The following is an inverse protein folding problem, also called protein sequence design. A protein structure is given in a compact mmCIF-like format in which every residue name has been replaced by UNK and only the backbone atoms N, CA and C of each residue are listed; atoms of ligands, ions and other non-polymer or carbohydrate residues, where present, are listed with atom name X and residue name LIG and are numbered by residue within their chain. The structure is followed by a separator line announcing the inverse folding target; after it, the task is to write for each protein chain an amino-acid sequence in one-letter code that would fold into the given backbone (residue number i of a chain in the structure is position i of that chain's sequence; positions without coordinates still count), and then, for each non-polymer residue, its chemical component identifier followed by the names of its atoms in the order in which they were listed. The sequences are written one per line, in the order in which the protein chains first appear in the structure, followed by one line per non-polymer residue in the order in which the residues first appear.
data_IF_631177930028
#
_entry.id   IF_631177930028
#
_cell.length_a   1.000
_cell.length_b   1.000
_cell.length_c   1.000
_cell.angle_alpha   90.00
_cell.angle_beta   90.00
_cell.angle_gamma   90.00
#
_symmetry.space_group_name_H-M   'P 1'
#
loop_
_entity.id
_entity.type
_entity.pdbx_description
1 polymer ?
#
# COMPACT_ATOMS: atom_id res chain seq x y z
N UNK A 1 34.75 -0.80 -24.20
CA UNK A 1 34.23 -1.82 -23.56
C UNK A 1 34.93 -1.19 -22.26
N UNK A 2 33.58 -0.52 -21.22
CA UNK A 2 34.14 0.45 -20.13
C UNK A 2 35.19 -0.12 -19.55
N UNK A 3 36.02 0.89 -18.83
CA UNK A 3 36.83 0.48 -17.70
C UNK A 3 36.25 0.93 -16.89
N UNK A 4 35.33 0.38 -15.69
CA UNK A 4 35.00 0.09 -14.79
C UNK A 4 35.89 0.53 -13.79
N UNK A 5 35.97 1.27 -12.86
CA UNK A 5 37.05 1.79 -12.40
C UNK A 5 37.52 0.83 -11.64
N UNK A 6 38.86 0.17 -11.49
CA UNK A 6 39.63 -0.32 -10.48
C UNK A 6 39.23 0.43 -9.25
N UNK A 7 38.75 1.92 -9.16
CA UNK A 7 38.74 1.84 -7.47
C UNK A 7 37.27 2.40 -7.33
N UNK A 8 36.76 1.74 -8.07
CA UNK A 8 35.40 1.54 -7.08
C UNK A 8 35.33 0.04 -6.43
N UNK A 9 36.48 -0.66 -7.16
CA UNK A 9 36.12 -2.00 -6.54
C UNK A 9 36.68 -1.97 -5.48
N UNK A 10 38.25 -1.15 -4.78
CA UNK A 10 39.38 -1.30 -3.50
C UNK A 10 38.30 -0.41 -3.01
N UNK A 11 37.52 0.41 -3.37
CA UNK A 11 36.44 1.09 -2.27
C UNK A 11 35.63 0.05 -1.49
N UNK A 12 35.01 -0.48 -2.13
CA UNK A 12 33.88 -1.89 -1.70
C UNK A 12 34.64 -2.69 -0.65
N UNK A 13 35.71 -2.81 -1.04
CA UNK A 13 36.93 -4.23 0.12
C UNK A 13 36.87 -3.64 1.30
N UNK A 14 37.35 -1.88 1.61
CA UNK A 14 37.73 -1.48 2.71
C UNK A 14 36.20 -1.76 3.64
N UNK A 15 34.89 -1.79 3.30
CA UNK A 15 34.36 -1.75 4.05
C UNK A 15 34.07 -2.58 4.71
N UNK A 16 34.26 -3.98 4.44
CA UNK A 16 34.37 -4.91 4.85
C UNK A 16 35.31 -5.35 6.54
N UNK A 17 36.28 -4.60 6.68
CA UNK A 17 37.50 -4.84 7.91
C UNK A 17 36.83 -4.65 9.26
N UNK A 18 35.74 -3.50 9.21
CA UNK A 18 35.52 -2.83 10.41
C UNK A 18 34.61 -3.89 11.44
N UNK A 19 35.23 -4.81 11.86
CA UNK A 19 35.35 -5.72 13.32
C UNK A 19 36.16 -6.51 13.68
N UNK A 20 37.63 -5.47 14.14
CA UNK A 20 39.10 -6.65 14.64
C UNK A 20 39.21 -5.73 15.94
N UNK A 21 38.74 -6.81 16.41
CA UNK A 21 38.21 -6.40 18.31
C UNK A 21 40.09 -6.80 18.81
N UNK A 22 40.27 -5.57 19.06
CA UNK A 22 41.71 -5.54 20.09
C UNK A 22 41.88 -6.28 21.74
N UNK A 23 41.99 -7.26 22.05
CA UNK A 23 42.27 -7.45 23.34
C UNK A 23 43.49 -7.48 24.16
N UNK A 24 43.44 -6.40 24.56
CA UNK A 24 45.24 -6.11 25.94
C UNK A 24 44.62 -7.09 26.93
N UNK A 25 45.80 -7.98 27.55
CA UNK A 25 45.91 -8.58 28.47
C UNK A 25 46.72 -7.77 29.44
N UNK A 26 45.62 -6.92 30.31
CA UNK A 26 46.45 -5.92 31.57
C UNK A 26 46.13 -7.57 33.00
N UNK A 27 47.08 -8.00 33.37
CA UNK A 27 47.11 -8.63 35.02
C UNK A 27 46.71 -8.06 35.75
N UNK A 28 45.55 -8.60 36.54
CA UNK A 28 44.60 -7.94 37.79
C UNK A 28 44.92 -9.15 38.26
N UNK A 29 44.71 -8.87 39.66
CA UNK A 29 45.10 -9.56 41.25
C UNK A 29 43.79 -10.65 41.26
N UNK A 30 43.59 -11.72 41.82
CA UNK A 30 42.47 -12.19 42.02
C UNK A 30 40.96 -11.47 42.76
N UNK A 31 40.78 -11.01 41.69
CA UNK A 31 38.92 -10.65 41.91
C UNK A 31 38.39 -11.67 41.95
N UNK A 32 38.11 -11.77 43.44
CA UNK A 32 36.45 -12.17 43.88
C UNK A 32 35.59 -12.79 42.73
N UNK A 33 35.20 -13.74 42.29
CA UNK A 33 34.59 -13.57 41.34
C UNK A 33 33.10 -12.96 41.38
N UNK A 34 33.16 -12.14 40.14
CA UNK A 34 31.61 -11.76 39.82
C UNK A 34 30.69 -12.41 39.90
N UNK A 35 29.54 -12.78 40.30
CA UNK A 35 28.50 -13.31 40.20
C UNK A 35 28.05 -13.39 38.61
N UNK A 36 28.26 -14.64 38.10
CA UNK A 36 27.94 -14.25 36.38
C UNK A 36 26.54 -13.73 36.21
N UNK A 37 26.58 -12.52 34.92
CA UNK A 37 25.36 -12.28 34.71
C UNK A 37 23.85 -12.79 34.37
N UNK A 38 23.33 -12.72 35.01
CA UNK A 38 21.74 -13.63 34.96
C UNK A 38 21.24 -13.13 33.01
N UNK A 39 20.98 -14.13 32.77
CA UNK A 39 20.38 -13.96 31.04
C UNK A 39 19.18 -12.83 31.24
N UNK A 40 19.82 -11.46 30.63
CA UNK A 40 18.46 -10.79 30.40
C UNK A 40 17.45 -11.18 29.85
N UNK A 41 16.18 -11.32 29.96
CA UNK A 41 15.31 -11.82 28.86
C UNK A 41 15.25 -11.05 27.35
N UNK A 42 14.86 -11.63 26.37
CA UNK A 42 15.16 -10.78 24.97
C UNK A 42 14.12 -9.86 24.88
N UNK A 43 14.81 -8.55 24.28
CA UNK A 43 13.58 -7.73 24.23
C UNK A 43 12.37 -8.03 23.59
N UNK A 44 11.61 -7.51 24.08
CA UNK A 44 9.97 -7.55 23.14
C UNK A 44 10.27 -7.16 22.00
N UNK A 45 9.67 -8.37 21.08
CA UNK A 45 9.51 -8.17 19.84
C UNK A 45 7.91 -7.43 19.37
N UNK A 46 8.48 -6.21 18.95
CA UNK A 46 7.10 -5.67 18.07
C UNK A 46 6.22 -6.01 17.72
N UNK A 47 4.75 -6.41 18.28
CA UNK A 47 3.80 -7.05 17.47
C UNK A 47 2.76 -6.21 16.60
N UNK A 48 2.96 -4.71 16.76
CA UNK A 48 2.52 -4.31 15.72
C UNK A 48 3.51 -2.59 14.97
N UNK A 49 2.74 -2.20 14.24
CA UNK A 49 2.95 -1.09 13.74
C UNK A 49 2.50 0.04 13.76
N UNK A 50 2.56 1.00 13.90
CA UNK A 50 1.21 2.61 13.62
C UNK A 50 1.90 3.53 12.54
N UNK A 51 0.74 3.85 11.17
CA UNK A 51 1.06 4.47 10.48
C UNK A 51 0.11 5.79 10.68
N UNK A 52 0.68 7.11 10.79
CA UNK A 52 0.25 8.42 11.15
C UNK A 52 0.38 9.38 9.35
N UNK A 53 -0.85 9.81 8.91
CA UNK A 53 -0.95 10.83 8.13
C UNK A 53 -2.38 11.45 7.59
N UNK A 54 -2.62 11.92 6.15
CA UNK A 54 -3.60 12.35 5.66
C UNK A 54 -3.66 11.72 4.64
N UNK A 55 -4.96 11.03 4.47
CA UNK A 55 -5.36 10.17 3.08
C UNK A 55 -6.31 11.01 2.33
N UNK A 56 -5.89 11.53 1.22
CA UNK A 56 -6.88 12.68 0.36
C UNK A 56 -7.17 11.64 -0.90
N UNK A 57 -8.72 12.01 -1.04
CA UNK A 57 -9.00 11.51 -2.38
C UNK A 57 -8.73 12.49 -3.62
N UNK A 58 -8.32 12.32 -4.38
CA UNK A 58 -7.91 12.65 -6.12
C UNK A 58 -9.76 13.06 -6.72
N UNK A 59 -9.45 14.58 -7.19
CA UNK A 59 -10.09 15.18 -7.76
C UNK A 59 -11.05 14.38 -9.08
N UNK A 60 -10.08 13.59 -9.57
CA UNK A 60 -10.67 13.07 -10.38
C UNK A 60 -11.40 11.59 -10.36
N UNK A 61 -11.81 11.54 -9.25
CA UNK A 61 -12.74 10.35 -8.82
C UNK A 61 -13.65 10.63 -8.53
N UNK A 62 -14.70 9.52 -9.31
CA UNK A 62 -15.94 9.40 -9.03
C UNK A 62 -16.66 8.46 -8.59
N UNK A 63 -17.88 8.06 -8.17
CA UNK A 63 -18.50 7.03 -7.76
C UNK A 63 -19.90 6.37 -8.63
N UNK A 64 -19.91 5.17 -9.43
CA UNK A 64 -20.92 5.00 -9.60
C UNK A 64 -22.33 5.08 -9.16
N UNK A 65 -23.46 5.03 -10.07
CA UNK A 65 -24.65 6.69 -9.31
C UNK A 65 -25.25 5.37 -8.60
N UNK A 66 -25.49 4.03 -8.77
CA UNK A 66 -26.05 3.19 -8.13
C UNK A 66 -25.32 1.95 -7.08
N UNK A 67 -23.79 1.77 -7.31
CA UNK A 67 -23.38 1.17 -6.67
C UNK A 67 -24.10 0.48 -5.21
N UNK A 68 -23.79 -0.81 -4.65
CA UNK A 68 -23.91 -1.38 -3.72
C UNK A 68 -24.04 -0.78 -2.41
N UNK A 69 -23.88 0.16 -1.79
CA UNK A 69 -24.21 0.86 -0.84
C UNK A 69 -25.42 1.37 -0.07
N UNK A 70 -25.88 0.60 0.80
CA UNK A 70 -27.11 0.96 1.63
C UNK A 70 -27.32 2.77 2.29
N UNK A 71 -26.25 2.88 1.97
CA UNK A 71 -26.39 4.88 2.92
C UNK A 71 -26.29 5.40 1.33
N UNK A 72 -25.96 5.20 0.65
CA UNK A 72 -26.21 6.42 -0.97
C UNK A 72 -27.50 6.23 -1.44
N UNK A 73 -28.12 7.32 -1.92
CA UNK A 73 -29.28 7.45 -3.08
C UNK A 73 -28.77 6.70 -3.85
N UNK A 74 -29.82 6.12 -4.52
CA UNK A 74 -29.76 5.23 -5.79
C UNK A 74 -29.75 5.69 -7.20
N UNK A 75 -28.53 6.34 -8.51
CA UNK A 75 -29.36 6.76 -9.89
C UNK A 75 -28.70 5.91 -10.50
N UNK A 76 -29.35 4.66 -11.13
CA UNK A 76 -29.54 3.70 -12.07
C UNK A 76 -29.33 4.20 -13.36
N UNK A 77 -28.00 3.86 -13.93
CA UNK A 77 -27.66 3.94 -15.45
C UNK A 77 -27.35 2.73 -16.39
N UNK A 78 -28.42 2.32 -16.26
CA UNK A 78 -28.67 0.56 -16.57
C UNK A 78 -29.15 0.78 -18.19
N UNK A 79 -28.89 1.52 -18.89
CA UNK A 79 -29.43 2.07 -20.30
C UNK A 79 -28.59 3.16 -20.86
N UNK A 80 -28.27 3.18 -22.39
CA UNK A 80 -27.43 4.22 -23.33
C UNK A 80 -28.00 5.56 -22.32
N UNK A 81 -29.57 5.59 -22.98
CA UNK A 81 -30.17 6.42 -21.74
C UNK A 81 -29.82 7.43 -21.36
N UNK A 82 -29.47 6.14 -20.01
CA UNK A 82 -29.60 6.73 -18.17
C UNK A 82 -27.95 6.89 -18.02
N UNK A 83 -26.94 7.16 -19.11
CA UNK A 83 -25.68 6.50 -18.50
C UNK A 83 -25.42 7.27 -17.84
N UNK A 84 -24.41 7.92 -17.04
CA UNK A 84 -23.54 8.43 -15.89
C UNK A 84 -22.58 9.45 -16.97
N UNK A 85 -22.76 10.59 -16.25
CA UNK A 85 -21.95 11.57 -17.22
C UNK A 85 -20.58 11.36 -16.55
N UNK A 86 -19.46 11.01 -17.17
CA UNK A 86 -18.19 11.33 -15.93
C UNK A 86 -17.26 11.66 -17.13
N UNK A 87 -15.88 12.72 -16.27
CA UNK A 87 -15.13 13.17 -16.94
C UNK A 87 -14.29 12.51 -17.78
N UNK A 88 -12.88 12.95 -18.57
CA UNK A 88 -12.21 12.38 -19.07
C UNK A 88 -10.56 12.97 -19.04
N UNK A 89 -9.17 12.96 -17.88
CA UNK A 89 -9.81 11.37 -17.48
C UNK A 89 -10.17 11.37 -16.07
N UNK A 90 -10.90 9.99 -15.75
CA UNK A 90 -11.58 9.53 -14.25
C UNK A 90 -11.17 8.44 -13.82
N UNK A 91 -11.36 8.15 -12.74
CA UNK A 91 -11.20 7.19 -11.90
C UNK A 91 -12.46 6.58 -11.53
N UNK A 92 -13.39 5.50 -11.55
CA UNK A 92 -14.47 5.62 -11.10
C UNK A 92 -14.64 3.84 -10.38
N UNK A 93 -15.51 4.63 -9.45
CA UNK A 93 -15.55 3.09 -8.13
C UNK A 93 -16.91 2.39 -8.78
N UNK A 94 -17.38 1.49 -9.00
CA UNK A 94 -18.40 1.21 -8.84
C UNK A 94 -18.83 -0.18 -8.68
N UNK A 95 -19.97 -0.99 -8.99
CA UNK A 95 -20.41 -2.48 -8.54
C UNK A 95 -21.46 -3.20 -9.28
N UNK A 96 -21.20 -4.25 -9.63
CA UNK A 96 -22.00 -5.04 -10.76
C UNK A 96 -22.12 -6.14 -9.87
N UNK A 97 -23.29 -7.18 -10.29
CA UNK A 97 -23.38 -8.10 -9.27
C UNK A 97 -24.47 -8.91 -10.39
N UNK A 98 -24.58 -9.99 -10.57
CA UNK A 98 -25.63 -10.79 -11.01
C UNK A 98 -26.97 -10.84 -9.68
N UNK A 99 -28.36 -10.54 -9.66
CA UNK A 99 -29.28 -11.20 -8.71
C UNK A 99 -29.02 -11.89 -7.79
N UNK A 100 -29.00 -11.78 -6.72
CA UNK A 100 -28.52 -13.10 -5.25
C UNK A 100 -27.32 -12.74 -4.84
N UNK A 101 -25.94 -12.54 -5.77
CA UNK A 101 -25.09 -12.88 -5.46
C UNK A 101 -24.31 -11.19 -5.24
N UNK A 102 -23.19 -11.62 -4.41
CA UNK A 102 -22.03 -10.57 -4.06
C UNK A 102 -22.19 -10.06 -2.77
N UNK A 103 -21.59 -9.23 -2.06
CA UNK A 103 -21.80 -8.34 -0.75
C UNK A 103 -23.36 -7.81 -0.83
N UNK A 104 -24.18 -7.85 0.60
CA UNK A 104 -25.10 -7.70 1.15
C UNK A 104 -24.98 -5.99 0.99
N UNK A 105 -26.68 -5.46 0.16
CA UNK A 105 -26.82 -4.40 -0.23
C UNK A 105 -27.47 -4.38 -1.12
N UNK A 106 -27.84 -2.65 -1.55
CA UNK A 106 -28.83 -2.26 -2.40
C UNK A 106 -29.10 -2.84 -3.53
N UNK A 107 -28.19 -3.64 -4.37
CA UNK A 107 -28.44 -3.66 -5.61
C UNK A 107 -28.04 -5.30 -5.51
N UNK A 108 -27.56 -6.57 -4.21
CA UNK A 108 -27.69 -7.69 -4.14
C UNK A 108 -28.62 -7.91 -4.70
N UNK A 109 -29.83 -7.94 -4.17
CA UNK A 109 -31.36 -9.13 -4.16
C UNK A 109 -31.48 -8.68 -5.85
N UNK A 110 -31.84 -7.57 -6.42
CA UNK A 110 -32.23 -7.00 -7.83
C UNK A 110 -30.89 -7.60 -8.53
N UNK A 111 -29.78 -7.61 -8.45
CA UNK A 111 -28.61 -7.43 -9.39
C UNK A 111 -28.30 -6.07 -10.16
N UNK A 112 -27.13 -5.87 -9.96
CA UNK A 112 -27.19 -4.70 -11.19
C UNK A 112 -25.83 -5.29 -12.04
N UNK A 113 -26.21 -5.54 -13.61
CA UNK A 113 -25.73 -6.12 -14.76
C UNK A 113 -25.04 -4.92 -15.37
N UNK A 114 -25.59 -4.21 -15.54
CA UNK A 114 -24.89 -3.24 -16.76
C UNK A 114 -24.90 -2.26 -16.43
N UNK A 115 -24.20 -1.40 -16.25
CA UNK A 115 -23.29 0.17 -16.26
C UNK A 115 -23.55 0.96 -17.69
N UNK A 116 -23.64 2.14 -17.64
CA UNK A 116 -23.65 2.53 -18.78
C UNK A 116 -22.92 4.24 -18.20
N UNK A 117 -22.26 4.24 -18.81
CA UNK A 117 -20.74 6.18 -18.83
C UNK A 117 -21.27 6.56 -20.66
N UNK A 118 -21.26 7.86 -19.96
CA UNK A 118 -20.64 8.76 -21.01
C UNK A 118 -19.74 9.59 -20.68
N UNK A 119 -19.07 10.27 -22.07
CA UNK A 119 -17.66 11.62 -22.04
C UNK A 119 -17.61 12.34 -23.05
N UNK A 120 -17.92 13.50 -22.26
CA UNK A 120 -17.31 14.28 -23.42
C UNK A 120 -16.15 14.85 -24.13
N UNK A 121 -15.86 14.39 -25.61
CA UNK A 121 -14.85 14.51 -26.12
C UNK A 121 -14.74 15.94 -26.45
N UNK A 122 -13.62 16.58 -26.47
CA UNK A 122 -12.80 17.31 -26.88
C UNK A 122 -12.79 17.43 -28.92
N UNK A 123 -12.78 18.05 -29.58
CA UNK A 123 -12.28 17.80 -31.21
C UNK A 123 -11.18 17.13 -31.22
N UNK A 124 -11.01 16.26 -31.58
CA UNK A 124 -10.02 15.10 -32.05
C UNK A 124 -9.55 14.19 -31.09
N UNK A 125 -9.95 14.23 -29.92
CA UNK A 125 -9.79 13.22 -28.57
C UNK A 125 -10.72 11.99 -29.27
N UNK A 126 -10.39 10.52 -29.60
CA UNK A 126 -10.84 9.42 -29.52
C UNK A 126 -10.96 8.05 -28.27
#
# INVERSE_FOLDING_TARGET
MKTASIATLLFVALLLTACGGGGGGSSREPATPAPSPVPQPPPPVPTGFTVSGTISASSNMQIDGDSNNPASPRFPNNSIATAQIIPNPVTLGGHVNEPGTGDPGLTQTSGDLDDYYSIELLAGQT
#
